data_IF_972844811003
#
_entry.id   IF_972844811003
#
_cell.length_a   1.000
_cell.length_b   1.000
_cell.length_c   1.000
_cell.angle_alpha   90.00
_cell.angle_beta   90.00
_cell.angle_gamma   90.00
#
_symmetry.space_group_name_H-M   'P 1'
#
loop_
_entity.id
_entity.type
_entity.pdbx_description
1 polymer ?
#
# COMPACT_ATOMS: atom_id res chain seq x y z
N UNK A 1 5.08 -15.11 -6.09
CA UNK A 1 4.05 -13.72 -5.13
C UNK A 1 3.94 -12.57 -6.14
N UNK A 2 2.95 -12.57 -6.96
CA UNK A 2 2.48 -11.01 -7.23
C UNK A 2 3.09 -9.67 -7.09
N UNK A 3 3.64 -8.98 -7.56
CA UNK A 3 4.36 -8.04 -7.40
C UNK A 3 3.41 -6.61 -7.16
N UNK A 4 3.46 -6.37 -5.86
CA UNK A 4 2.89 -5.12 -5.82
C UNK A 4 2.93 -3.91 -6.75
N UNK A 5 1.32 -3.44 -7.04
CA UNK A 5 1.60 -2.11 -8.12
C UNK A 5 1.90 -1.17 -7.00
N UNK A 6 2.76 -0.23 -8.48
CA UNK A 6 3.00 0.95 -7.55
C UNK A 6 2.68 1.92 -8.87
N UNK A 7 2.14 2.82 -8.81
CA UNK A 7 1.95 4.08 -9.79
C UNK A 7 3.22 4.93 -9.22
N UNK A 8 3.49 5.46 -10.40
CA UNK A 8 4.79 6.21 -10.14
C UNK A 8 4.82 7.34 -11.29
N UNK A 9 4.90 8.42 -10.97
CA UNK A 9 4.92 9.71 -11.94
C UNK A 9 5.61 10.76 -11.07
N UNK A 10 5.96 11.74 -11.79
CA UNK A 10 6.66 13.15 -11.75
C UNK A 10 5.69 14.10 -11.09
N UNK A 11 5.94 14.18 -9.49
CA UNK A 11 5.72 15.23 -8.35
C UNK A 11 4.77 14.91 -7.80
N UNK A 12 4.32 13.49 -7.73
CA UNK A 12 3.93 12.42 -6.84
C UNK A 12 4.52 12.71 -5.61
N UNK A 13 3.12 12.48 -4.54
CA UNK A 13 3.26 12.30 -2.91
C UNK A 13 3.31 11.14 -2.34
N UNK A 14 4.28 10.69 -2.00
CA UNK A 14 3.85 9.04 -0.78
C UNK A 14 4.33 9.09 0.32
N UNK A 15 3.54 7.81 0.49
CA UNK A 15 3.82 7.80 2.29
C UNK A 15 4.78 5.85 2.08
N UNK A 16 5.79 6.09 2.66
CA UNK A 16 6.83 4.64 2.38
C UNK A 16 6.89 4.00 3.67
N UNK A 17 6.79 3.04 3.46
CA UNK A 17 7.09 2.63 4.68
C UNK A 17 7.98 0.83 4.28
N UNK A 18 8.91 0.43 5.27
CA UNK A 18 9.50 -0.66 4.69
C UNK A 18 9.80 -1.04 6.40
N UNK A 19 9.81 -2.38 6.81
CA UNK A 19 10.33 -3.20 7.83
C UNK A 19 11.47 -4.47 7.87
N UNK A 20 11.65 -4.43 9.09
CA UNK A 20 13.18 -5.53 9.20
C UNK A 20 12.49 -7.26 8.44
N UNK A 21 13.81 -7.84 8.05
CA UNK A 21 13.13 -9.15 8.04
C UNK A 21 12.85 -9.94 9.27
N UNK A 22 11.52 -10.90 9.52
CA UNK A 22 11.34 -11.17 10.68
C UNK A 22 10.75 -10.33 11.86
N UNK A 23 10.70 -9.17 11.56
CA UNK A 23 10.62 -8.13 12.39
C UNK A 23 11.42 -7.30 13.10
N UNK A 24 12.65 -7.92 12.67
CA UNK A 24 14.37 -7.54 13.43
C UNK A 24 14.50 -6.26 13.04
N UNK A 25 15.17 -6.13 14.38
CA UNK A 25 15.53 -4.80 14.38
C UNK A 25 16.44 -4.07 13.16
N UNK A 26 16.18 -3.17 12.30
CA UNK A 26 17.28 -2.79 11.14
C UNK A 26 17.98 -1.66 11.74
N UNK A 27 17.46 -1.10 12.96
CA UNK A 27 18.50 -0.02 13.91
C UNK A 27 19.20 -0.88 15.39
N UNK A 28 20.26 -0.94 15.27
CA UNK A 28 21.09 -1.61 16.53
C UNK A 28 21.25 -0.49 17.52
N UNK A 29 21.72 0.50 16.86
CA UNK A 29 22.64 1.84 17.72
C UNK A 29 22.06 2.31 16.94
N UNK A 30 23.32 3.89 18.02
CA UNK A 30 22.59 5.18 17.45
C UNK A 30 23.21 5.55 15.64
N UNK A 31 24.41 5.32 15.60
CA UNK A 31 25.22 5.09 14.26
C UNK A 31 24.21 4.40 13.71
N UNK A 32 23.56 3.79 13.81
CA UNK A 32 22.63 2.80 12.40
C UNK A 32 21.59 3.84 11.98
N UNK A 33 21.06 4.83 12.70
CA UNK A 33 20.31 6.13 12.60
C UNK A 33 20.83 6.94 11.96
N UNK A 34 21.88 7.26 11.84
CA UNK A 34 22.77 8.32 11.59
C UNK A 34 23.09 8.08 10.50
N UNK A 35 23.65 7.01 10.20
CA UNK A 35 23.92 6.00 8.40
C UNK A 35 22.51 6.46 7.59
N UNK A 36 21.63 5.95 8.41
CA UNK A 36 20.50 5.92 7.55
C UNK A 36 19.68 7.19 7.17
N UNK A 37 19.70 8.30 8.17
CA UNK A 37 19.96 9.49 7.93
C UNK A 37 20.60 10.26 6.74
N UNK A 38 21.77 9.90 6.93
CA UNK A 38 22.84 10.18 5.61
C UNK A 38 22.69 9.68 4.57
N UNK A 39 21.67 8.43 4.39
CA UNK A 39 21.33 7.73 2.62
C UNK A 39 20.20 8.36 2.52
N UNK A 40 19.29 9.02 3.18
CA UNK A 40 17.76 9.94 2.71
C UNK A 40 18.61 11.08 2.67
N UNK A 41 19.79 11.69 2.76
CA UNK A 41 20.18 12.65 2.25
C UNK A 41 20.52 12.99 0.58
N UNK A 42 21.48 11.46 0.75
CA UNK A 42 22.20 11.19 -0.51
C UNK A 42 21.40 10.55 -1.05
N UNK A 43 20.05 10.35 -1.19
CA UNK A 43 18.63 10.05 -1.73
C UNK A 43 18.13 11.37 -1.90
N UNK A 44 17.73 12.28 -1.47
CA UNK A 44 17.29 13.41 -1.92
C UNK A 44 17.84 14.38 -2.77
N UNK A 45 19.25 14.47 -2.79
CA UNK A 45 20.10 15.16 -3.47
C UNK A 45 20.07 14.30 -5.09
N UNK A 46 20.77 12.70 -4.77
CA UNK A 46 20.92 12.05 -5.88
C UNK A 46 19.70 12.03 -6.93
N UNK A 47 18.53 11.82 -6.31
CA UNK A 47 17.11 11.06 -7.29
C UNK A 47 15.94 12.78 -7.52
N UNK A 48 16.42 13.85 -6.80
CA UNK A 48 15.48 14.91 -6.91
C UNK A 48 14.10 14.49 -5.79
N UNK A 49 14.48 13.86 -4.78
CA UNK A 49 13.03 13.35 -3.83
C UNK A 49 12.92 14.95 -2.89
N UNK A 50 12.44 15.34 -3.12
CA UNK A 50 12.01 15.88 -1.64
C UNK A 50 11.39 14.96 -0.43
N UNK A 51 11.58 15.11 0.85
CA UNK A 51 11.72 14.37 1.92
C UNK A 51 10.74 15.64 3.19
N UNK A 52 9.25 15.15 3.07
CA UNK A 52 8.70 16.06 4.18
C UNK A 52 8.65 15.69 5.72
N UNK A 53 8.36 14.44 6.02
CA UNK A 53 8.66 13.62 7.37
C UNK A 53 8.94 12.43 7.43
N UNK A 54 9.55 11.79 8.18
CA UNK A 54 10.39 10.93 8.69
C UNK A 54 10.34 10.59 10.17
N UNK A 55 10.15 8.90 10.48
CA UNK A 55 10.34 8.40 11.75
C UNK A 55 11.09 7.23 11.65
N UNK A 56 12.24 7.13 12.41
CA UNK A 56 12.66 5.78 12.40
C UNK A 56 12.69 4.54 13.93
N UNK A 57 11.78 4.00 13.13
CA UNK A 57 11.37 3.06 14.24
C UNK A 57 12.49 1.26 14.72
N UNK A 58 12.90 1.01 15.68
CA UNK A 58 13.84 0.31 15.58
C UNK A 58 13.49 -0.78 14.72
N UNK A 59 12.72 -1.40 14.26
CA UNK A 59 12.63 -2.50 13.23
C UNK A 59 11.89 -1.95 12.00
N UNK A 60 11.22 -0.85 11.60
CA UNK A 60 10.78 -0.10 10.56
C UNK A 60 10.70 1.37 10.33
N UNK A 61 10.37 1.23 9.21
CA UNK A 61 10.21 3.42 8.84
C UNK A 61 9.27 3.87 8.49
N UNK A 62 9.19 4.83 8.40
CA UNK A 62 7.90 5.52 7.45
C UNK A 62 8.80 6.54 7.05
N UNK A 63 8.65 7.24 5.78
CA UNK A 63 8.83 8.55 5.40
C UNK A 63 7.87 9.26 4.30
N UNK A 64 7.42 10.23 4.19
CA UNK A 64 7.05 10.99 3.45
C UNK A 64 7.87 11.32 2.28
N UNK A 65 7.26 11.80 1.08
CA UNK A 65 8.26 11.90 0.35
C UNK A 65 7.61 12.73 -1.41
N UNK A 66 8.04 13.29 -1.85
CA UNK A 66 7.91 13.63 -3.56
C UNK A 66 8.68 13.41 -4.14
N UNK A 67 8.71 12.73 -5.37
CA UNK A 67 9.25 12.24 -6.54
C UNK A 67 9.29 13.16 -7.22
N UNK A 68 10.39 14.07 -7.68
CA UNK A 68 10.38 15.37 -9.17
C UNK A 68 10.49 14.73 -9.91
N UNK A 69 11.06 13.41 -10.16
CA UNK A 69 10.92 12.62 -11.30
C UNK A 69 9.81 11.49 -11.61
N UNK A 70 9.65 10.46 -12.39
CA UNK A 70 8.86 9.21 -11.94
C UNK A 70 9.98 7.65 -11.84
N UNK A 71 10.71 7.93 -10.16
CA UNK A 71 12.26 7.48 -10.22
C UNK A 71 11.71 6.90 -8.74
N UNK A 72 10.38 6.71 -8.60
CA UNK A 72 10.16 6.19 -6.83
C UNK A 72 10.94 4.89 -6.41
N UNK A 73 11.04 4.10 -7.55
CA UNK A 73 11.09 2.70 -7.48
C UNK A 73 12.50 2.25 -7.45
N UNK A 74 13.15 3.42 -8.43
CA UNK A 74 14.90 3.60 -8.59
C UNK A 74 15.47 4.33 -7.26
N UNK A 75 14.96 5.30 -6.78
CA UNK A 75 15.41 6.02 -5.09
C UNK A 75 15.20 5.21 -3.81
N UNK A 76 14.22 4.37 -4.30
CA UNK A 76 13.95 3.44 -2.70
C UNK A 76 14.58 1.85 -2.86
N UNK A 77 14.90 1.26 -4.25
CA UNK A 77 15.92 0.74 -4.05
C UNK A 77 17.05 1.05 -3.66
N UNK A 78 17.49 2.09 -4.34
CA UNK A 78 19.01 2.58 -3.84
C UNK A 78 18.91 2.45 -2.20
N UNK A 79 18.35 3.45 -1.35
CA UNK A 79 18.30 3.30 -0.26
C UNK A 79 18.38 1.84 0.26
N UNK A 80 17.43 1.36 0.08
CA UNK A 80 17.56 -0.43 0.67
C UNK A 80 18.49 -0.92 0.44
N UNK A 81 19.42 -0.66 -0.65
CA UNK A 81 20.20 -1.88 -1.04
C UNK A 81 21.73 -1.02 -0.26
N UNK A 82 21.85 0.43 -0.22
CA UNK A 82 23.17 0.98 0.25
C UNK A 82 22.75 1.03 1.64
N UNK A 83 21.78 1.18 2.48
CA UNK A 83 21.69 1.23 3.83
C UNK A 83 21.94 -0.24 4.28
N UNK A 84 21.52 -1.60 3.39
CA UNK A 84 21.76 -2.88 3.92
C UNK A 84 23.04 -3.23 3.75
N UNK A 85 23.67 -2.57 2.85
CA UNK A 85 25.44 -3.17 2.64
C UNK A 85 26.13 -2.67 3.67
N UNK A 86 26.00 -0.85 4.04
CA UNK A 86 26.72 -0.26 4.83
C UNK A 86 26.16 -1.21 6.57
N UNK A 87 24.70 -1.46 6.64
CA UNK A 87 24.82 -2.02 8.02
C UNK A 87 25.06 -3.67 8.06
N UNK A 88 25.50 -4.30 7.24
CA UNK A 88 25.66 -5.83 7.18
C UNK A 88 27.29 -5.83 7.36
N UNK A 89 27.95 -4.93 6.48
CA UNK A 89 29.59 -4.68 6.85
C UNK A 89 29.48 -4.28 7.74
N UNK A 90 28.48 -3.25 8.77
CA UNK A 90 28.86 -2.65 10.40
C UNK A 90 29.07 -4.04 11.46
N UNK A 91 28.21 -4.33 11.43
CA UNK A 91 27.50 -5.07 11.87
C UNK A 91 28.12 -7.27 11.76
N UNK A 92 28.81 -7.11 10.81
CA UNK A 92 29.25 -8.82 10.04
C UNK A 92 28.66 -9.56 9.96
N UNK A 93 27.11 -8.86 9.10
CA UNK A 93 26.53 -9.97 8.79
C UNK A 93 25.96 -9.63 7.88
N UNK A 94 25.22 -11.05 6.43
CA UNK A 94 24.67 -11.65 5.42
C UNK A 94 23.55 -11.31 4.81
N UNK A 95 23.28 -11.47 3.77
CA UNK A 95 21.95 -11.33 3.43
C UNK A 95 20.78 -10.27 3.94
N UNK A 96 19.20 -10.49 3.61
CA UNK A 96 18.31 -9.76 3.57
C UNK A 96 18.30 -9.01 4.93
N UNK A 97 18.37 -7.66 4.73
CA UNK A 97 17.87 -7.13 6.02
C UNK A 97 16.28 -6.13 6.02
N UNK A 98 15.92 -5.97 5.49
CA UNK A 98 14.68 -5.98 4.72
C UNK A 98 13.59 -7.33 4.16
N UNK A 99 12.13 -7.01 5.01
CA UNK A 99 11.05 -8.52 4.97
C UNK A 99 10.64 -8.49 3.63
N UNK A 100 11.34 -7.43 2.06
CA UNK A 100 11.20 -7.90 0.96
C UNK A 100 11.29 -5.74 0.58
N UNK A 101 10.43 -5.77 -0.72
CA UNK A 101 9.99 -4.78 -1.26
C UNK A 101 9.44 -3.66 -0.34
N UNK A 102 9.94 -2.29 -0.44
CA UNK A 102 9.34 -1.26 0.30
C UNK A 102 7.55 -1.10 -0.21
N UNK A 103 6.79 -0.59 0.96
CA UNK A 103 5.65 -0.20 0.78
C UNK A 103 5.24 1.28 0.38
N UNK A 104 4.59 1.65 -0.51
CA UNK A 104 4.37 3.17 -1.33
C UNK A 104 2.64 3.11 -1.48
N UNK A 105 2.17 4.23 -0.73
CA UNK A 105 0.88 4.24 -0.47
C UNK A 105 1.03 5.95 -1.23
N UNK A 106 0.42 5.95 -2.34
CA UNK A 106 0.08 7.11 -2.92
C UNK A 106 -1.01 8.18 -2.03
N UNK A 107 -0.18 9.86 -1.54
CA UNK A 107 -1.00 10.54 -1.20
C UNK A 107 -1.53 11.57 -1.91
N UNK A 108 -3.05 12.16 -2.34
CA UNK A 108 -3.64 12.84 -2.98
C UNK A 108 -3.21 14.33 -2.94
N UNK A 109 -3.08 14.66 -1.61
CA UNK A 109 -2.66 16.37 -1.77
C UNK A 109 -2.12 16.52 -0.19
N UNK A 110 -1.61 18.37 -0.07
CA UNK A 110 -0.95 18.66 0.66
C UNK A 110 -1.67 18.42 2.16
N UNK A 111 -3.00 17.85 2.46
CA UNK A 111 -4.11 17.99 3.50
C UNK A 111 -4.16 16.76 3.92
N UNK A 112 -3.66 15.63 3.04
CA UNK A 112 -3.63 14.56 3.39
C UNK A 112 -2.38 14.15 4.09
N UNK A 113 -1.35 15.04 3.24
CA UNK A 113 0.29 15.02 3.20
C UNK A 113 0.19 15.16 5.52
N UNK A 114 -0.42 16.46 5.44
CA UNK A 114 -0.42 16.60 7.22
C UNK A 114 -0.77 15.68 7.99
N UNK A 115 -2.29 15.49 7.63
CA UNK A 115 -2.09 14.38 8.22
C UNK A 115 -1.81 13.21 8.49
N UNK A 116 -1.03 12.90 7.79
CA UNK A 116 0.13 11.65 7.89
C UNK A 116 1.28 11.92 8.12
N UNK A 117 1.78 13.30 8.22
CA UNK A 117 2.91 13.66 9.08
C UNK A 117 2.46 13.65 10.48
N UNK A 118 1.44 13.89 11.14
CA UNK A 118 0.87 13.95 12.41
C UNK A 118 0.90 12.02 12.67
N UNK A 119 0.16 11.23 12.06
CA UNK A 119 0.38 9.89 12.28
C UNK A 119 2.04 9.50 12.16
N UNK A 120 2.80 10.18 11.43
CA UNK A 120 4.31 9.27 11.48
C UNK A 120 4.44 9.79 12.62
N UNK A 121 4.45 10.87 13.13
CA UNK A 121 5.45 11.94 14.10
C UNK A 121 4.64 11.35 15.49
N UNK A 122 3.37 10.85 15.46
CA UNK A 122 3.05 9.78 16.92
C UNK A 122 3.31 8.54 17.34
N UNK A 123 3.91 7.56 16.16
CA UNK A 123 4.26 6.38 15.54
C UNK A 123 5.05 5.92 17.37
N UNK A 124 6.07 6.69 17.40
CA UNK A 124 6.60 6.29 19.10
C UNK A 124 6.22 6.47 19.69
N UNK A 125 5.15 7.03 20.28
CA UNK A 125 4.21 7.14 21.27
C UNK A 125 3.13 6.11 21.75
N UNK A 126 2.87 6.01 20.60
CA UNK A 126 1.77 4.94 20.26
C UNK A 126 2.41 3.71 20.28
N UNK A 127 3.73 3.36 20.29
CA UNK A 127 4.06 2.05 20.10
C UNK A 127 4.95 2.26 21.36
N UNK A 128 4.64 3.56 22.40
CA UNK A 128 4.91 3.09 23.69
C UNK A 128 6.87 3.28 23.95
N UNK A 129 7.46 3.95 23.30
CA UNK A 129 8.64 4.33 23.10
C UNK A 129 9.29 5.47 23.83
N UNK A 130 8.22 6.35 23.70
CA UNK A 130 8.71 7.47 24.51
C UNK A 130 7.28 7.90 25.31
N UNK A 131 6.97 8.68 26.10
CA UNK A 131 5.92 9.07 26.94
C UNK A 131 5.62 10.74 26.32
N UNK A 132 6.79 11.67 25.48
CA UNK A 132 6.15 13.01 24.84
C UNK A 132 7.26 12.99 23.89
N UNK A 133 6.55 13.02 22.66
CA UNK A 133 6.98 13.19 21.19
C UNK A 133 8.34 13.61 21.28
N UNK A 134 8.54 14.63 21.88
CA UNK A 134 9.48 15.23 21.86
C UNK A 134 11.26 14.84 22.12
N UNK A 135 10.81 13.47 23.36
CA UNK A 135 11.77 12.89 23.90
C UNK A 135 12.19 11.88 22.47
N UNK A 136 11.78 11.28 21.73
CA UNK A 136 12.03 10.56 20.25
C UNK A 136 13.03 11.21 18.91
N UNK A 137 14.36 10.98 19.36
CA UNK A 137 14.96 12.12 18.65
C UNK A 137 15.00 11.10 16.83
N UNK A 138 15.07 10.11 17.14
CA UNK A 138 14.95 9.63 15.55
C UNK A 138 13.32 9.70 14.69
N UNK A 139 13.19 11.12 14.47
CA UNK A 139 11.80 11.40 13.81
C UNK A 139 12.51 13.14 13.49
N UNK A 140 11.68 13.46 12.54
CA UNK A 140 11.42 14.94 12.77
C UNK A 140 10.67 15.88 12.99
N UNK A 141 9.82 15.30 14.20
CA UNK A 141 9.00 16.30 14.81
C UNK A 141 9.87 17.40 15.34
N UNK A 142 11.07 17.26 16.19
CA UNK A 142 11.44 18.27 16.41
C UNK A 142 11.46 19.45 15.16
N UNK A 143 11.99 18.96 14.47
CA UNK A 143 12.51 20.30 13.13
C UNK A 143 10.99 20.74 12.52
N UNK A 144 9.62 20.04 13.16
CA UNK A 144 8.31 20.69 12.83
C UNK A 144 7.89 21.26 14.51
N UNK A 145 7.96 21.00 15.28
CA UNK A 145 7.28 21.00 16.81
C UNK A 145 7.78 22.33 17.15
N UNK A 146 9.19 22.61 17.18
CA UNK A 146 10.58 23.62 17.46
C UNK A 146 11.14 24.24 16.58
N UNK A 147 11.94 25.16 16.69
CA UNK A 147 12.93 26.27 16.14
C UNK A 147 14.40 24.96 16.07
N UNK A 148 14.30 24.09 16.50
CA UNK A 148 15.88 23.47 16.97
C UNK A 148 16.36 22.69 15.66
N UNK A 149 17.29 22.24 15.35
CA UNK A 149 18.10 21.61 14.17
C UNK A 149 17.81 22.01 12.98
N UNK A 150 18.24 22.92 11.80
CA UNK A 150 17.91 22.46 10.64
C UNK A 150 18.65 21.28 9.85
N UNK A 151 17.97 20.24 9.50
CA UNK A 151 18.20 19.16 8.77
C UNK A 151 17.76 20.04 7.26
N UNK A 152 19.28 19.90 6.63
CA UNK A 152 18.90 21.16 5.22
C UNK A 152 18.51 20.47 4.10
N UNK A 153 17.77 19.31 3.59
CA UNK A 153 17.37 18.08 3.25
C UNK A 153 15.99 17.70 3.19
N UNK A 154 15.44 18.87 4.50
CA UNK A 154 14.19 18.11 5.03
C UNK A 154 13.09 19.40 4.68
N UNK A 155 12.24 19.23 3.55
CA UNK A 155 11.22 20.31 2.93
C UNK A 155 10.06 20.68 3.91
N UNK A 156 10.02 21.75 4.40
CA UNK A 156 8.72 21.88 5.18
C UNK A 156 8.04 22.37 5.23
N UNK A 157 7.84 23.24 3.79
CA UNK A 157 7.31 24.31 3.17
C UNK A 157 5.70 23.79 2.98
N UNK A 158 5.63 22.56 2.42
CA UNK A 158 4.43 22.09 2.15
C UNK A 158 3.23 21.78 2.60
N UNK A 159 4.08 21.18 4.02
CA UNK A 159 3.32 21.02 5.43
C UNK A 159 2.91 22.14 5.80
N UNK A 160 4.15 23.22 6.85
CA UNK A 160 3.74 24.78 7.18
C UNK A 160 2.86 25.47 6.51
N UNK A 161 2.93 24.76 5.30
CA UNK A 161 1.56 25.88 4.22
C UNK A 161 0.06 25.22 4.53
N UNK A 162 0.03 24.09 5.35
CA UNK A 162 -1.34 23.76 6.09
C UNK A 162 -1.57 23.69 7.27
N UNK A 163 -0.84 24.84 7.98
CA UNK A 163 -0.55 25.41 9.54
C UNK A 163 -1.23 26.88 9.39
N UNK A 164 -2.51 27.21 9.99
CA UNK A 164 -2.43 28.82 10.11
C UNK A 164 -2.13 28.83 11.43
N UNK A 165 -2.13 30.99 11.24
CA UNK A 165 -1.17 31.26 12.40
C UNK A 165 0.20 31.66 12.24
N UNK A 166 0.51 32.83 12.85
CA UNK A 166 1.82 33.09 12.86
C UNK A 166 2.87 32.61 13.19
N UNK A 167 3.00 31.40 13.97
CA UNK A 167 3.61 30.62 14.55
C UNK A 167 3.25 29.23 13.83
N UNK A 168 3.98 28.72 12.57
CA UNK A 168 3.61 27.39 11.94
C UNK A 168 3.89 26.54 13.18
N UNK A 169 5.21 26.33 14.05
CA UNK A 169 5.79 25.33 15.02
C UNK A 169 4.61 25.10 16.12
N UNK A 170 4.16 26.22 16.51
CA UNK A 170 3.13 26.33 17.43
C UNK A 170 2.00 25.52 16.93
N UNK A 171 1.52 26.01 15.95
CA UNK A 171 0.17 25.50 14.88
C UNK A 171 0.60 23.44 14.96
N UNK A 172 1.83 23.66 14.60
CA UNK A 172 2.12 21.89 13.87
C UNK A 172 1.57 21.02 15.49
N UNK A 173 2.35 21.26 16.54
CA UNK A 173 2.54 21.08 17.86
C UNK A 173 1.12 20.84 18.28
N UNK A 174 0.14 21.61 18.43
CA UNK A 174 -1.29 21.93 18.91
C UNK A 174 -2.22 20.55 17.44
N UNK A 175 -2.14 21.06 15.93
CA UNK A 175 -2.16 19.86 15.07
C UNK A 175 -2.14 18.76 15.89
N UNK A 176 -0.84 18.25 15.92
CA UNK A 176 -0.16 16.62 16.34
C UNK A 176 -0.97 16.01 17.59
N UNK A 177 -1.03 16.73 18.58
CA UNK A 177 -1.32 16.95 20.04
C UNK A 177 -3.29 16.42 19.63
N UNK A 178 -3.88 17.29 18.89
CA UNK A 178 -5.24 17.34 18.07
C UNK A 178 -5.69 16.31 17.66
N UNK A 179 -4.38 15.47 17.02
CA UNK A 179 -5.15 14.52 15.95
C UNK A 179 -4.75 12.68 16.85
N UNK A 180 -4.36 13.35 18.47
CA UNK A 180 -4.87 11.47 18.93
C UNK A 180 -6.59 11.16 18.97
N UNK A 181 -7.21 12.25 18.82
CA UNK A 181 -8.84 12.00 18.74
C UNK A 181 -8.88 11.55 17.15
N UNK A 182 -8.16 12.21 16.03
CA UNK A 182 -8.47 11.49 14.61
C UNK A 182 -8.19 10.05 14.14
N UNK A 183 -6.87 9.73 15.09
CA UNK A 183 -5.40 8.83 14.94
C UNK A 183 -6.43 7.40 14.11
N UNK A 184 -7.59 6.87 14.71
CA UNK A 184 -8.52 6.24 13.91
C UNK A 184 -9.20 6.17 12.69
N UNK A 185 -9.48 7.70 12.41
CA UNK A 185 -9.94 7.82 11.02
C UNK A 185 -9.24 7.72 10.34
N UNK A 186 -7.92 8.15 10.08
CA UNK A 186 -6.92 8.15 9.00
C UNK A 186 -6.82 7.31 7.86
N UNK A 187 -7.09 5.30 8.61
CA UNK A 187 -7.07 4.87 7.81
C UNK A 187 -7.98 4.29 6.72
N UNK A 188 -9.26 5.09 7.15
CA UNK A 188 -10.84 5.28 6.51
C UNK A 188 -10.61 5.75 5.08
N UNK A 189 -9.68 6.52 4.95
CA UNK A 189 -9.48 7.38 3.61
C UNK A 189 -8.39 6.30 2.76
N UNK A 190 -7.65 5.14 3.73
CA UNK A 190 -6.75 4.42 2.49
C UNK A 190 -7.42 3.87 1.43
N UNK A 191 -7.72 3.62 0.47
CA UNK A 191 -8.20 2.83 -0.49
C UNK A 191 -7.10 1.80 -1.15
N UNK A 192 -7.59 0.51 -0.64
CA UNK A 192 -6.84 -1.13 -1.33
C UNK A 192 -5.50 -0.87 -1.05
N UNK A 193 -5.06 -0.22 0.03
CA UNK A 193 -3.80 -0.36 0.44
C UNK A 193 -2.84 0.71 -0.53
N UNK A 194 -3.44 1.14 -1.12
CA UNK A 194 -2.48 2.18 -2.09
C UNK A 194 -2.73 3.24 -2.46
N UNK A 195 -3.96 4.27 -2.34
CA UNK A 195 -4.06 5.81 -2.11
C UNK A 195 -4.56 6.01 -0.75
N UNK A 196 -3.70 7.12 -0.58
CA UNK A 196 -4.50 7.35 0.64
C UNK A 196 -5.10 9.23 0.21
N UNK A 197 -6.82 9.25 0.11
CA UNK A 197 -7.46 9.91 -0.66
C UNK A 197 -8.75 9.46 -1.18
N UNK A 198 -9.61 10.59 -1.84
CA UNK A 198 -10.97 10.54 -2.16
C UNK A 198 -10.76 8.87 -2.98
N UNK A 199 -12.20 8.56 -3.16
CA UNK A 199 -12.61 7.25 -4.42
C UNK A 199 -12.57 8.26 -5.72
N UNK A 200 -12.87 9.52 -6.24
CA UNK A 200 -12.65 10.43 -7.04
C UNK A 200 -11.30 10.38 -7.91
N UNK A 201 -10.09 10.35 -6.59
CA UNK A 201 -9.31 10.81 -6.93
C UNK A 201 -8.39 9.27 -7.63
N UNK A 202 -8.94 8.46 -6.48
CA UNK A 202 -8.26 6.96 -7.00
C UNK A 202 -8.37 6.53 -8.42
N UNK A 203 -10.27 6.73 -8.51
CA UNK A 203 -10.43 6.95 -9.98
C UNK A 203 -9.74 7.02 -11.43
N UNK A 204 -9.65 8.57 -11.12
CA UNK A 204 -8.45 9.55 -11.60
C UNK A 204 -6.99 8.84 -11.84
N UNK A 205 -6.29 8.36 -10.95
CA UNK A 205 -5.28 8.10 -11.01
C UNK A 205 -5.68 6.76 -12.19
N UNK A 206 -6.35 5.97 -11.53
CA UNK A 206 -6.00 4.42 -12.33
C UNK A 206 -6.56 4.18 -13.15
N UNK A 207 -7.67 5.31 -14.18
CA UNK A 207 -7.65 5.22 -15.40
C UNK A 207 -6.58 6.40 -16.04
N UNK A 208 -6.14 6.96 -15.56
CA UNK A 208 -4.63 7.73 -16.21
C UNK A 208 -3.21 6.60 -16.27
N UNK A 209 -3.02 6.05 -15.50
CA UNK A 209 -1.62 5.32 -15.08
C UNK A 209 -1.97 3.52 -15.45
N UNK A 210 -3.17 3.12 -15.22
CA UNK A 210 -2.84 2.34 -14.91
C UNK A 210 -3.76 0.99 -16.58
N UNK A 211 -4.11 1.85 -17.77
CA UNK A 211 -4.34 1.72 -18.78
C UNK A 211 -3.97 1.30 -19.92
N UNK A 212 -2.27 1.25 -19.05
CA UNK A 212 -1.47 1.01 -20.25
C UNK A 212 -1.13 -1.01 -19.95
N UNK A 213 -1.23 -0.97 -18.73
CA UNK A 213 -0.62 -2.32 -18.35
C UNK A 213 -1.60 -3.57 -18.15
N UNK A 214 -1.96 -3.83 -19.62
CA UNK A 214 -3.06 -4.79 -19.79
C UNK A 214 -2.82 -6.18 -19.48
N UNK A 215 -1.44 -7.13 -19.41
CA UNK A 215 -0.93 -8.09 -19.18
C UNK A 215 -0.60 -8.61 -17.94
N UNK A 216 -0.81 -7.83 -16.91
CA UNK A 216 -0.07 -8.11 -15.69
C UNK A 216 -1.20 -8.42 -14.93
N UNK A 217 -1.16 -9.87 -14.43
CA UNK A 217 -2.24 -10.00 -13.43
C UNK A 217 -1.93 -9.50 -12.34
N UNK A 218 -2.26 -8.57 -11.72
CA UNK A 218 -2.49 -7.66 -10.50
C UNK A 218 -3.00 -7.74 -9.55
N UNK A 219 -3.29 -8.63 -8.50
CA UNK A 219 -4.03 -8.62 -7.18
C UNK A 219 -4.95 -7.57 -6.91
N UNK A 220 -4.54 -6.16 -6.66
CA UNK A 220 -4.83 -4.43 -6.39
C UNK A 220 -5.70 -4.29 -7.09
N UNK A 221 -4.79 -4.18 -8.56
CA UNK A 221 -5.93 -3.97 -9.81
C UNK A 221 -7.15 -4.67 -10.20
N UNK A 222 -7.30 -5.86 -9.71
CA UNK A 222 -8.48 -6.83 -9.45
C UNK A 222 -9.21 -6.70 -8.75
N UNK A 223 -8.80 -5.68 -7.33
CA UNK A 223 -9.41 -5.48 -6.02
C UNK A 223 -10.27 -3.98 -7.06
N UNK A 224 -9.66 -2.72 -7.24
CA UNK A 224 -9.88 -1.57 -7.77
C UNK A 224 -10.98 -1.81 -9.05
N UNK A 225 -10.84 -2.71 -9.98
CA UNK A 225 -11.75 -2.75 -10.84
C UNK A 225 -12.92 -3.69 -10.36
N UNK A 226 -13.22 -4.58 -9.25
CA UNK A 226 -14.33 -5.12 -8.59
C UNK A 226 -14.87 -3.92 -7.83
N UNK A 227 -14.43 -3.33 -7.75
CA UNK A 227 -15.10 -2.47 -6.82
C UNK A 227 -15.86 -0.99 -7.44
N UNK A 228 -15.89 -1.37 -8.96
CA UNK A 228 -16.60 -0.89 -10.25
C UNK A 228 -18.01 -1.20 -9.84
N UNK A 229 -18.93 -0.13 -9.58
CA UNK A 229 -20.49 -0.46 -9.28
C UNK A 229 -21.30 -1.77 -9.18
N UNK A 230 -21.46 -2.27 -8.42
CA UNK A 230 -22.21 -3.62 -7.89
C UNK A 230 -23.48 -3.84 -8.94
N UNK A 231 -23.81 -2.75 -9.21
CA UNK A 231 -24.71 -3.14 -10.17
C UNK A 231 -24.40 -3.18 -11.66
N UNK A 232 -23.36 -2.35 -12.15
CA UNK A 232 -22.48 -2.80 -13.05
C UNK A 232 -21.78 -4.49 -13.26
N UNK A 233 -21.21 -4.78 -12.12
CA UNK A 233 -20.90 -6.07 -11.86
C UNK A 233 -21.72 -7.48 -12.08
N UNK A 234 -23.38 -6.88 -11.31
CA UNK A 234 -24.31 -7.82 -11.60
C UNK A 234 -25.02 -7.88 -13.07
N UNK A 235 -24.76 -6.90 -13.75
CA UNK A 235 -25.38 -6.53 -15.00
C UNK A 235 -24.13 -7.46 -16.16
N UNK A 236 -22.78 -7.24 -15.70
CA UNK A 236 -21.61 -8.01 -16.47
C UNK A 236 -22.01 -9.72 -16.00
N UNK A 237 -21.96 -10.07 -15.11
CA UNK A 237 -21.87 -10.88 -14.96
C UNK A 237 -23.43 -11.77 -15.37
N UNK A 238 -24.91 -11.26 -15.29
CA UNK A 238 -26.15 -11.81 -15.80
C UNK A 238 -25.72 -11.58 -17.29
N UNK A 239 -25.13 -11.02 -18.20
CA UNK A 239 -24.86 -11.25 -19.48
C UNK A 239 -23.68 -12.14 -19.89
N UNK A 240 -22.64 -12.56 -18.94
CA UNK A 240 -21.60 -13.45 -18.99
C UNK A 240 -22.50 -15.13 -18.67
N UNK A 241 -23.21 -14.81 -18.09
CA UNK A 241 -24.49 -16.10 -17.48
C UNK A 241 -24.87 -16.67 -18.35
N UNK A 242 -26.00 -15.33 -18.97
CA UNK A 242 -26.96 -15.69 -20.25
C UNK A 242 -26.26 -16.40 -21.32
N UNK A 243 -25.09 -15.88 -21.71
CA UNK A 243 -24.12 -16.10 -22.52
C UNK A 243 -23.88 -17.43 -22.40
N UNK A 244 -23.45 -17.90 -21.59
CA UNK A 244 -23.24 -19.72 -20.92
C UNK A 244 -24.59 -20.54 -20.89
N UNK A 245 -25.53 -20.11 -20.80
CA UNK A 245 -27.32 -20.63 -20.78
C UNK A 245 -27.56 -20.60 -21.86
N UNK A 246 -26.99 -19.53 -22.70
CA UNK A 246 -27.78 -20.04 -24.31
C UNK A 246 -26.66 -20.90 -25.13
N UNK A 247 -25.72 -20.94 -24.70
CA UNK A 247 -24.54 -22.06 -25.29
C UNK A 247 -25.43 -23.34 -24.96
N UNK A 248 -25.12 -23.53 -23.44
CA UNK A 248 -25.83 -24.63 -23.16
C UNK A 248 -27.02 -25.29 -23.69
N UNK A 249 -27.74 -24.41 -23.89
CA UNK A 249 -29.66 -24.75 -24.33
C UNK A 249 -29.36 -24.36 -25.93
N UNK A 250 -28.19 -24.56 -26.46
CA UNK A 250 -27.91 -24.92 -28.23
C UNK A 250 -27.30 -26.47 -28.41
N UNK A 251 -26.54 -26.54 -26.84
CA UNK A 251 -26.03 -28.20 -27.05
C UNK A 251 -27.19 -29.03 -27.10
N UNK A 252 -27.72 -29.79 -27.66
CA UNK A 252 -29.08 -30.82 -27.72
C UNK A 252 -29.28 -31.18 -26.43
N UNK A 253 -28.74 -31.42 -25.52
CA UNK A 253 -28.83 -32.48 -23.95
C UNK A 253 -28.51 -31.87 -22.76
N UNK A 254 -28.47 -30.89 -21.96
CA UNK A 254 -28.16 -30.46 -21.00
C UNK A 254 -29.66 -29.54 -20.88
N UNK A 255 -30.58 -30.75 -19.47
CA UNK A 255 -31.47 -29.74 -19.13
C UNK A 255 -31.90 -28.26 -18.15
N UNK A 256 -32.06 -27.70 -18.06
CA UNK A 256 -32.20 -26.58 -17.42
C UNK A 256 -32.30 -26.76 -15.86
N UNK A 257 -32.37 -27.69 -15.69
CA UNK A 257 -32.48 -28.22 -14.04
C UNK A 257 -31.02 -28.22 -13.45
N UNK A 258 -30.26 -28.71 -13.80
CA UNK A 258 -29.02 -29.25 -13.36
C UNK A 258 -28.20 -28.05 -12.98
N UNK A 259 -28.35 -26.72 -13.39
CA UNK A 259 -27.21 -26.04 -12.62
C UNK A 259 -28.33 -24.81 -12.14
N UNK A 260 -28.08 -24.67 -11.06
CA UNK A 260 -28.98 -23.06 -10.53
C UNK A 260 -27.66 -22.21 -10.69
N UNK A 261 -28.22 -21.15 -11.20
CA UNK A 261 -27.71 -19.94 -11.82
C UNK A 261 -27.04 -19.04 -10.74
N UNK A 262 -27.95 -19.41 -9.52
CA UNK A 262 -27.32 -18.99 -8.29
C UNK A 262 -25.60 -19.56 -8.22
N UNK A 263 -25.31 -20.91 -8.22
CA UNK A 263 -24.01 -21.19 -7.83
C UNK A 263 -23.00 -20.41 -9.16
N UNK A 264 -23.21 -20.50 -10.02
CA UNK A 264 -22.36 -20.14 -11.18
C UNK A 264 -22.56 -18.54 -11.06
N UNK A 265 -23.21 -18.05 -10.54
CA UNK A 265 -23.04 -16.56 -10.00
C UNK A 265 -22.00 -16.34 -8.70
N UNK A 266 -22.32 -17.45 -7.76
CA UNK A 266 -21.20 -17.11 -6.54
C UNK A 266 -19.75 -17.66 -7.06
N UNK A 267 -20.04 -18.74 -8.32
CA UNK A 267 -17.98 -18.93 -8.41
C UNK A 267 -17.57 -17.50 -9.19
N UNK A 268 -18.55 -17.06 -9.83
CA UNK A 268 -18.03 -15.61 -10.59
C UNK A 268 -17.46 -14.52 -9.77
N UNK A 269 -18.87 -14.10 -8.60
CA UNK A 269 -18.47 -13.27 -8.23
C UNK A 269 -17.37 -13.68 -6.55
N UNK A 270 -17.18 -14.95 -6.54
CA UNK A 270 -15.78 -15.09 -5.76
C UNK A 270 -14.17 -15.41 -6.86
N UNK A 271 -14.29 -14.95 -8.16
CA UNK A 271 -13.10 -15.04 -9.09
C UNK A 271 -12.91 -16.17 -9.65
N UNK A 272 -13.54 -17.16 -8.71
CA UNK A 272 -13.11 -18.76 -9.07
C UNK A 272 -13.47 -18.97 -11.08
N UNK A 273 -12.65 -19.86 -11.10
CA UNK A 273 -12.52 -20.07 -12.89
C UNK A 273 -13.78 -21.17 -12.43
N UNK A 274 -14.54 -21.41 -13.59
CA UNK A 274 -15.40 -22.60 -14.07
C UNK A 274 -15.09 -23.21 -15.68
N UNK A 275 -14.58 -23.92 -15.00
CA UNK A 275 -13.99 -24.73 -16.64
C UNK A 275 -15.05 -26.07 -16.77
N UNK A 276 -15.68 -25.91 -17.97
CA UNK A 276 -16.22 -26.76 -18.79
C UNK A 276 -15.61 -28.12 -19.19
N UNK A 277 -16.03 -28.62 -19.13
CA UNK A 277 -15.27 -29.99 -19.58
C UNK A 277 -16.24 -30.64 -20.96
N UNK A 278 -16.36 -30.59 -21.99
CA UNK A 278 -17.40 -30.48 -23.22
C UNK A 278 -17.39 -32.41 -23.04
N UNK A 279 -17.01 -33.48 -22.43
CA UNK A 279 -17.05 -34.61 -22.60
C UNK A 279 -17.56 -35.80 -21.58
N UNK A 280 -17.72 -34.94 -20.22
CA UNK A 280 -17.79 -35.98 -18.96
C UNK A 280 -18.98 -35.04 -18.07
N UNK A 281 -20.04 -34.01 -18.80
CA UNK A 281 -21.18 -33.52 -18.11
C UNK A 281 -20.69 -33.07 -16.67
N UNK A 282 -19.33 -32.23 -16.14
CA UNK A 282 -19.17 -32.21 -15.06
C UNK A 282 -18.52 -30.30 -14.92
N UNK A 283 -19.03 -30.14 -13.85
CA UNK A 283 -17.98 -28.61 -13.57
C UNK A 283 -17.39 -28.91 -12.81
N UNK A 284 -16.10 -28.46 -13.42
CA UNK A 284 -14.91 -28.65 -12.41
C UNK A 284 -14.56 -27.14 -11.57
N UNK A 285 -14.74 -27.15 -10.76
CA UNK A 285 -14.11 -25.80 -9.63
C UNK A 285 -12.74 -25.52 -9.89
N UNK A 286 -12.01 -24.58 -10.20
CA UNK A 286 -10.66 -24.63 -10.24
C UNK A 286 -9.97 -23.69 -9.19
N UNK A 287 -9.61 -24.05 -7.70
CA UNK A 287 -9.09 -23.01 -7.13
C UNK A 287 -8.12 -22.03 -7.30
N UNK A 288 -8.23 -20.86 -7.89
CA UNK A 288 -6.69 -20.30 -7.89
C UNK A 288 -6.97 -20.06 -6.33
N UNK A 289 -5.68 -20.62 -5.94
CA UNK A 289 -4.71 -19.68 -4.22
C UNK A 289 -5.41 -18.48 -4.56
N UNK A 290 -6.44 -18.11 -3.37
CA UNK A 290 -6.16 -16.72 -2.44
C UNK A 290 -5.75 -17.15 -0.91
N UNK A 291 -4.31 -17.08 -1.08
CA UNK A 291 -3.62 -17.10 0.21
C UNK A 291 -4.42 -16.76 1.53
N UNK A 292 -5.11 -17.12 2.34
CA UNK A 292 -5.40 -16.56 3.75
C UNK A 292 -4.51 -17.81 4.85
N UNK A 293 -4.05 -17.13 5.66
CA UNK A 293 -3.42 -17.84 6.35
C UNK A 293 -3.93 -18.75 8.06
N UNK A 294 -4.74 -19.88 7.07
CA UNK A 294 -4.84 -20.92 8.16
C UNK A 294 -5.71 -22.29 7.24
N UNK A 295 -4.78 -23.17 7.12
CA UNK A 295 -4.71 -24.16 6.24
C UNK A 295 -6.16 -25.22 6.27
N UNK A 296 -7.02 -24.96 5.64
CA UNK A 296 -7.77 -25.49 5.12
C UNK A 296 -7.79 -25.79 3.46
N UNK A 297 -7.44 -26.81 3.30
CA UNK A 297 -7.66 -27.29 1.96
C UNK A 297 -9.22 -27.82 1.44
N UNK A 298 -9.61 -26.87 0.86
CA UNK A 298 -10.91 -26.81 0.23
C UNK A 298 -10.70 -27.96 -0.98
N UNK A 299 -11.54 -29.04 -0.52
CA UNK A 299 -11.79 -30.44 -0.61
C UNK A 299 -12.86 -29.81 -2.35
N UNK A 300 -12.33 -30.95 -3.41
CA UNK A 300 -13.27 -30.54 -4.75
C UNK A 300 -14.37 -31.47 -4.34
N UNK A 301 -15.17 -30.70 -3.85
CA UNK A 301 -16.30 -31.49 -3.96
C UNK A 301 -17.15 -31.82 -5.16
N UNK A 302 -16.66 -33.51 -5.67
CA UNK A 302 -17.39 -33.32 -7.06
C UNK A 302 -19.22 -33.70 -6.56
N UNK A 303 -19.57 -32.46 -7.59
CA UNK A 303 -21.41 -32.72 -7.10
C UNK A 303 -21.60 -33.71 -8.24
N UNK A 304 -21.64 -35.51 -6.94
CA UNK A 304 -22.68 -36.17 -7.88
C UNK A 304 -24.08 -36.06 -8.29
N UNK A 305 -24.63 -36.58 -9.25
CA UNK A 305 -25.61 -36.33 -9.78
C UNK A 305 -26.97 -36.87 -8.85
N UNK A 306 -27.68 -36.35 -8.79
CA UNK A 306 -29.06 -36.63 -8.25
C UNK A 306 -30.32 -36.80 -9.51
#
# INVERSE_FOLDING_TARGET
>A
MARALRIEFKGALYHILSRGNERRNIFLGDDDYKVFLSVLEEMSERFEVDIFAYVLMNNHYHLLIRTNQDNLSKSMQWVGTTYTRRFNLKHFRSGHLFQGRFKSILVQNAAYLMQLSCYIHRNPLRAGLVKRLVDYRWSSYRTYAYKASHTKWLNKDLIFSQCNGEDSYKAYREKVQKYSEEESKVFENLRHGIVFGTKRYLNKITKKHLKKESDVDLPQLNRIIKDKDPAKLLKSAAKVINFILTKLSQSDRILKKDIQGRDVLLCFLRGDRVIYEQTNRRVIRSNIFCGEPQGKHCQIRNIQEI
#
